data_IF_106115836944
#
_entry.id   IF_106115836944
#
_cell.length_a   1.000
_cell.length_b   1.000
_cell.length_c   1.000
_cell.angle_alpha   90.00
_cell.angle_beta   90.00
_cell.angle_gamma   90.00
#
_symmetry.space_group_name_H-M   'P 1'
#
loop_
_entity.id
_entity.type
_entity.pdbx_description
1 polymer ?
#
# COMPACT_ATOMS: atom_id res chain seq x y z
N UNK A 1 -52.49 -8.47 5.12
CA UNK A 1 -51.65 -9.59 4.92
C UNK A 1 -50.43 -8.86 5.16
N UNK A 2 -50.18 -9.04 6.95
CA UNK A 2 -49.09 -8.85 7.72
C UNK A 2 -48.49 -10.77 8.44
N UNK A 3 -47.30 -10.76 8.23
CA UNK A 3 -46.67 -11.73 8.36
C UNK A 3 -45.44 -11.52 9.60
N UNK A 4 -46.07 -12.12 10.96
CA UNK A 4 -45.29 -11.81 12.16
C UNK A 4 -44.52 -13.26 12.15
N UNK A 5 -43.35 -12.86 13.17
CA UNK A 5 -41.96 -14.01 13.23
C UNK A 5 -41.92 -13.86 14.35
N UNK A 6 -42.66 -14.80 14.99
CA UNK A 6 -42.23 -15.11 16.52
C UNK A 6 -42.70 -16.64 16.69
N UNK A 7 -41.83 -17.53 17.18
CA UNK A 7 -41.41 -18.76 17.62
C UNK A 7 -40.63 -19.88 16.38
N UNK A 8 -39.52 -20.59 17.03
CA UNK A 8 -39.19 -21.38 18.02
C UNK A 8 -37.75 -21.74 17.99
N UNK A 9 -36.74 -22.66 19.25
CA UNK A 9 -37.05 -22.18 20.30
C UNK A 9 -34.83 -22.37 21.03
N UNK A 10 -35.10 -21.99 21.78
CA UNK A 10 -33.75 -21.93 22.38
C UNK A 10 -33.50 -23.27 23.27
N UNK A 11 -31.74 -23.36 23.21
CA UNK A 11 -31.49 -24.66 24.42
C UNK A 11 -30.83 -25.73 23.59
N UNK A 12 -29.81 -25.83 22.72
CA UNK A 12 -28.85 -27.27 23.48
C UNK A 12 -26.93 -26.54 24.13
N UNK A 13 -27.17 -27.30 25.06
CA UNK A 13 -26.03 -27.24 25.63
C UNK A 13 -24.50 -26.76 25.25
N UNK A 14 -24.04 -25.22 25.71
CA UNK A 14 -22.57 -24.80 25.56
C UNK A 14 -22.13 -25.37 26.83
N UNK A 15 -21.13 -26.77 26.85
CA UNK A 15 -20.21 -27.12 27.77
C UNK A 15 -18.88 -26.88 26.92
N UNK A 16 -17.94 -26.73 27.74
CA UNK A 16 -16.37 -25.79 27.11
C UNK A 16 -16.39 -25.58 25.80
N UNK A 17 -16.67 -24.71 25.72
CA UNK A 17 -15.49 -23.57 25.02
C UNK A 17 -14.21 -23.47 25.36
N UNK A 18 -13.29 -23.81 25.16
CA UNK A 18 -11.90 -23.36 25.43
C UNK A 18 -11.98 -21.74 25.56
N UNK A 19 -11.47 -21.28 26.22
CA UNK A 19 -11.30 -20.00 26.40
C UNK A 19 -10.08 -19.49 25.39
N UNK A 20 -11.12 -18.40 24.47
CA UNK A 20 -9.84 -17.95 23.36
C UNK A 20 -8.33 -18.01 23.93
N UNK A 21 -7.07 -18.69 23.35
CA UNK A 21 -5.72 -18.75 23.74
C UNK A 21 -5.19 -17.05 23.93
N UNK A 22 -4.79 -17.10 24.33
CA UNK A 22 -3.93 -15.23 24.37
C UNK A 22 -2.93 -15.41 22.72
N UNK A 23 -3.45 -14.64 21.91
CA UNK A 23 -2.85 -14.68 20.87
C UNK A 23 -0.99 -14.07 21.25
N UNK A 24 -0.37 -15.81 21.35
CA UNK A 24 1.04 -15.14 21.66
C UNK A 24 1.95 -15.26 20.33
N UNK A 25 2.30 -14.14 19.98
CA UNK A 25 3.11 -13.22 19.01
C UNK A 25 4.04 -14.79 18.66
N UNK A 26 4.04 -14.99 17.16
CA UNK A 26 5.65 -15.27 16.76
C UNK A 26 6.69 -15.02 17.09
N UNK A 27 7.19 -15.08 17.85
CA UNK A 27 8.82 -14.85 18.05
C UNK A 27 9.56 -15.34 16.23
N UNK A 28 9.92 -14.07 15.46
CA UNK A 28 10.55 -14.40 14.56
C UNK A 28 10.17 -15.15 13.32
N UNK A 29 10.42 -14.94 12.07
CA UNK A 29 10.04 -15.34 10.50
C UNK A 29 9.91 -17.12 10.75
N UNK A 30 11.44 -17.56 10.99
CA UNK A 30 11.07 -19.01 10.82
C UNK A 30 10.11 -19.67 12.13
N UNK A 31 9.97 -18.89 13.19
CA UNK A 31 8.97 -19.76 14.04
C UNK A 31 7.30 -19.25 13.46
N UNK A 32 7.07 -18.40 12.31
CA UNK A 32 5.74 -18.85 11.29
C UNK A 32 5.77 -19.41 10.67
N UNK A 33 6.90 -19.59 9.99
CA UNK A 33 7.16 -21.13 9.02
C UNK A 33 6.79 -22.50 10.06
N UNK A 34 7.45 -22.39 10.89
CA UNK A 34 7.21 -23.76 11.62
C UNK A 34 6.02 -23.95 12.11
N UNK A 35 5.78 -22.98 12.86
CA UNK A 35 4.11 -22.77 13.08
C UNK A 35 2.89 -22.93 12.32
N UNK A 36 3.19 -22.79 10.90
CA UNK A 36 1.93 -23.17 9.91
C UNK A 36 2.26 -24.10 8.67
N UNK A 37 3.56 -24.53 9.37
CA UNK A 37 3.90 -25.92 8.49
C UNK A 37 3.97 -25.48 6.68
N UNK A 38 5.04 -23.93 6.54
CA UNK A 38 4.99 -23.68 5.42
C UNK A 38 6.41 -23.99 4.83
N UNK A 39 6.05 -24.58 4.32
CA UNK A 39 7.47 -24.79 3.07
C UNK A 39 7.35 -24.40 2.05
N UNK A 40 8.43 -23.49 1.79
CA UNK A 40 8.46 -22.70 0.59
C UNK A 40 9.28 -23.06 -0.66
N UNK A 41 8.32 -24.01 -1.40
CA UNK A 41 8.92 -24.50 -2.44
C UNK A 41 8.89 -24.18 -3.86
N UNK A 42 8.81 -22.93 -3.79
CA UNK A 42 8.95 -22.15 -4.97
C UNK A 42 10.23 -21.80 -5.53
N UNK A 43 10.09 -21.34 -7.25
CA UNK A 43 11.15 -20.73 -7.85
C UNK A 43 11.62 -19.64 -7.32
N UNK A 44 13.10 -19.08 -6.80
CA UNK A 44 13.04 -17.50 -7.01
C UNK A 44 12.80 -16.81 -7.71
N UNK A 45 12.75 -15.20 -7.70
CA UNK A 45 12.03 -14.52 -8.35
C UNK A 45 13.18 -13.85 -9.12
N UNK A 46 12.71 -14.07 -10.40
CA UNK A 46 14.18 -13.76 -11.79
C UNK A 46 14.34 -12.38 -11.84
N UNK A 47 15.08 -12.08 -10.77
CA UNK A 47 15.53 -10.54 -10.67
C UNK A 47 16.58 -9.58 -11.70
N UNK A 48 16.55 -9.19 -12.19
CA UNK A 48 17.71 -8.81 -13.50
C UNK A 48 17.62 -7.12 -13.27
N UNK A 49 19.08 -6.54 -12.72
CA UNK A 49 19.84 -5.15 -12.54
C UNK A 49 20.81 -4.98 -13.48
N UNK A 50 20.17 -3.78 -14.27
CA UNK A 50 21.08 -3.51 -15.18
C UNK A 50 21.44 -1.92 -14.57
N UNK A 51 22.77 -1.31 -15.54
CA UNK A 51 22.51 -0.18 -15.29
C UNK A 51 22.39 0.65 -16.59
N UNK A 52 21.68 1.99 -16.05
CA UNK A 52 21.53 3.03 -16.77
C UNK A 52 22.65 3.42 -18.02
N UNK A 53 24.32 3.05 -17.56
CA UNK A 53 25.26 3.30 -18.34
C UNK A 53 24.98 2.26 -19.20
N UNK A 54 25.11 2.65 -20.17
CA UNK A 54 25.40 1.06 -21.36
C UNK A 54 24.26 0.00 -21.45
N UNK A 55 23.44 0.14 -20.54
CA UNK A 55 22.49 -1.10 -20.22
C UNK A 55 22.80 -2.64 -19.71
N UNK A 56 23.92 -2.45 -19.08
CA UNK A 56 25.14 -3.61 -18.92
C UNK A 56 24.50 -4.28 -17.45
N UNK A 57 24.47 -5.71 -17.33
CA UNK A 57 23.58 -6.61 -16.51
C UNK A 57 24.32 -6.17 -15.26
N UNK A 58 24.22 -6.17 -13.82
CA UNK A 58 25.42 -5.97 -13.02
C UNK A 58 25.00 -6.66 -11.72
N UNK A 59 23.27 -7.63 -11.83
CA UNK A 59 23.09 -8.27 -10.81
C UNK A 59 21.79 -9.21 -11.75
N UNK A 60 22.15 -10.42 -10.79
CA UNK A 60 20.99 -11.59 -11.71
C UNK A 60 20.73 -12.37 -10.50
N UNK A 61 20.35 -13.05 -10.40
CA UNK A 61 19.55 -14.27 -10.28
C UNK A 61 20.28 -15.18 -8.99
N UNK A 62 20.49 -15.46 -7.65
CA UNK A 62 21.37 -16.06 -7.05
C UNK A 62 22.45 -14.88 -6.72
N UNK A 63 22.75 -14.13 -7.47
CA UNK A 63 24.31 -13.12 -7.10
C UNK A 63 23.43 -12.00 -6.71
N UNK A 64 22.71 -11.69 -5.34
CA UNK A 64 22.42 -10.61 -4.92
C UNK A 64 23.80 -9.99 -4.13
N UNK A 65 24.06 -11.54 -3.03
CA UNK A 65 25.06 -11.90 -1.82
C UNK A 65 26.36 -11.12 -3.19
N UNK A 66 26.69 -11.59 -4.14
CA UNK A 66 28.21 -11.66 -4.94
C UNK A 66 28.36 -10.14 -5.73
N UNK A 67 27.01 -9.80 -6.25
CA UNK A 67 27.30 -8.33 -7.01
C UNK A 67 28.36 -7.09 -6.56
N UNK A 68 29.04 -7.05 -7.02
CA UNK A 68 30.44 -6.14 -6.89
C UNK A 68 30.07 -4.90 -6.88
N UNK A 69 28.84 -4.28 -7.36
CA UNK A 69 27.95 -3.28 -6.98
C UNK A 69 27.30 -3.19 -6.17
N UNK A 70 27.59 -2.11 -5.09
CA UNK A 70 27.03 -2.15 -3.86
C UNK A 70 25.44 -1.96 -3.71
N UNK A 71 25.31 -0.61 -4.80
CA UNK A 71 23.87 -0.63 -4.92
C UNK A 71 23.19 -1.38 -5.61
N UNK A 72 23.37 -2.55 -6.24
CA UNK A 72 22.34 -3.35 -6.90
C UNK A 72 22.29 -4.75 -6.41
N UNK A 73 23.64 -5.07 -5.16
CA UNK A 73 23.14 -5.73 -4.41
C UNK A 73 22.19 -5.34 -3.33
N UNK A 74 22.13 -4.35 -2.96
CA UNK A 74 21.28 -3.67 -2.01
C UNK A 74 19.59 -3.32 -2.56
N UNK A 75 19.82 -3.40 -3.59
CA UNK A 75 18.48 -3.28 -4.29
C UNK A 75 17.56 -4.57 -4.89
N UNK A 76 18.76 -5.57 -5.04
CA UNK A 76 18.18 -6.68 -5.14
C UNK A 76 18.04 -7.28 -3.79
N UNK A 77 18.36 -7.39 -2.61
CA UNK A 77 18.44 -7.39 -1.16
C UNK A 77 16.69 -7.19 -0.90
N UNK A 78 16.40 -6.15 -1.18
CA UNK A 78 15.32 -4.97 -1.00
C UNK A 78 14.26 -5.61 -1.80
N UNK A 79 14.24 -5.90 -3.24
CA UNK A 79 13.48 -6.50 -4.08
C UNK A 79 12.66 -8.21 -3.30
N UNK A 80 13.47 -8.77 -3.37
CA UNK A 80 13.54 -9.74 -2.84
C UNK A 80 12.23 -10.12 -1.39
N UNK A 81 12.78 -8.98 -0.49
CA UNK A 81 11.87 -9.48 0.62
C UNK A 81 10.69 -8.60 0.11
N UNK A 82 10.38 -7.36 -0.85
CA UNK A 82 9.47 -6.81 -0.92
C UNK A 82 8.62 -8.05 -1.84
N UNK A 83 8.79 -8.95 -2.68
CA UNK A 83 8.25 -10.16 -2.74
C UNK A 83 7.84 -10.79 -2.04
N UNK A 84 9.01 -11.19 -1.25
CA UNK A 84 8.18 -12.29 -0.09
C UNK A 84 7.46 -11.53 1.08
N UNK A 85 7.08 -10.01 1.05
CA UNK A 85 6.35 -9.43 1.83
C UNK A 85 5.31 -9.24 0.92
N UNK A 86 4.65 -9.14 -0.20
CA UNK A 86 3.43 -8.96 -1.29
C UNK A 86 2.88 -10.74 -1.26
N UNK A 87 3.62 -11.62 -0.96
CA UNK A 87 3.12 -12.78 -1.44
C UNK A 87 2.91 -13.57 0.10
N UNK A 88 3.57 -13.27 1.44
CA UNK A 88 3.63 -13.67 2.52
C UNK A 88 2.29 -13.07 3.47
N UNK A 89 1.75 -11.34 3.33
CA UNK A 89 0.74 -11.09 3.90
C UNK A 89 -0.23 -10.94 3.00
N UNK A 90 0.26 -11.02 1.06
CA UNK A 90 -1.36 -10.66 0.86
C UNK A 90 -1.32 -11.60 -0.35
N UNK A 91 -0.92 -12.76 -0.29
CA UNK A 91 -0.83 -14.02 -1.62
C UNK A 91 -0.19 -13.70 -2.79
N UNK A 92 -0.24 -12.39 -2.87
CA UNK A 92 0.30 -12.01 -4.53
C UNK A 92 1.92 -12.13 -4.62
N UNK A 93 1.69 -12.95 -5.83
CA UNK A 93 2.98 -13.42 -6.42
C UNK A 93 3.73 -12.65 -7.48
N UNK A 94 4.64 -11.97 -7.40
CA UNK A 94 5.01 -10.96 -8.22
C UNK A 94 4.77 -9.67 -8.37
N UNK A 95 4.22 -8.94 -9.41
CA UNK A 95 3.45 -8.15 -10.02
C UNK A 95 1.94 -7.81 -10.36
N UNK A 96 1.79 -9.69 -11.15
CA UNK A 96 0.62 -9.89 -11.79
C UNK A 96 0.61 -11.27 -11.13
N UNK A 97 0.62 -11.83 -9.93
CA UNK A 97 0.51 -12.89 -9.67
C UNK A 97 0.83 -14.22 -10.17
N UNK A 98 2.21 -13.95 -11.05
CA UNK A 98 2.62 -14.83 -12.02
C UNK A 98 4.10 -15.37 -11.21
N UNK A 99 3.99 -14.50 -10.49
CA UNK A 99 5.91 -14.35 -10.15
C UNK A 99 6.43 -13.89 -11.22
N UNK A 100 6.43 -13.03 -11.97
CA UNK A 100 7.21 -12.05 -12.57
C UNK A 100 7.77 -10.59 -11.68
N UNK A 101 9.05 -10.44 -12.22
CA UNK A 101 9.56 -8.73 -11.57
C UNK A 101 10.05 -8.50 -13.31
N UNK A 102 9.73 -7.00 -13.32
CA UNK A 102 10.27 -6.54 -14.35
C UNK A 102 11.58 -6.09 -13.98
N UNK A 103 12.16 -5.70 -15.18
CA UNK A 103 13.61 -5.55 -15.37
C UNK A 103 14.22 -3.93 -14.36
N UNK A 104 14.74 -4.21 -13.58
CA UNK A 104 15.20 -3.07 -12.75
C UNK A 104 16.96 -1.96 -13.09
N UNK A 105 16.86 -0.93 -13.11
CA UNK A 105 17.79 -0.04 -13.55
C UNK A 105 18.21 0.75 -12.55
N UNK A 106 19.65 1.02 -12.00
CA UNK A 106 20.27 1.49 -11.62
C UNK A 106 21.13 2.98 -12.34
N UNK A 107 21.31 3.51 -11.10
CA UNK A 107 22.19 4.89 -11.84
C UNK A 107 21.32 6.09 -12.50
N UNK A 108 20.69 6.03 -12.70
CA UNK A 108 19.49 7.16 -12.82
C UNK A 108 19.91 8.33 -12.60
N UNK A 109 20.54 9.44 -13.41
CA UNK A 109 20.39 10.86 -13.00
C UNK A 109 19.96 11.43 -12.41
N UNK A 110 18.37 11.48 -12.50
CA UNK A 110 17.52 12.32 -12.23
C UNK A 110 17.42 11.42 -11.02
N UNK A 111 17.03 12.10 -9.87
CA UNK A 111 16.90 12.34 -8.38
C UNK A 111 15.46 12.06 -8.21
N UNK A 112 15.19 10.64 -8.82
CA UNK A 112 13.84 10.34 -8.71
C UNK A 112 13.76 8.51 -8.61
N UNK A 113 12.44 8.14 -8.28
CA UNK A 113 12.85 6.66 -8.75
C UNK A 113 11.11 6.68 -9.79
N UNK A 114 11.21 5.47 -10.42
CA UNK A 114 9.49 5.05 -11.02
C UNK A 114 9.86 3.65 -11.47
N UNK A 115 8.68 3.27 -11.60
CA UNK A 115 7.99 2.40 -12.07
C UNK A 115 7.10 2.99 -13.34
N UNK A 116 7.72 2.68 -14.80
CA UNK A 116 7.16 3.00 -16.16
C UNK A 116 6.89 2.08 -16.82
N UNK A 117 5.46 2.18 -17.36
CA UNK A 117 5.50 0.98 -18.57
C UNK A 117 4.64 1.70 -19.51
N UNK A 118 5.59 1.93 -20.90
CA UNK A 118 4.97 2.76 -21.73
C UNK A 118 4.07 1.91 -22.32
N UNK A 119 2.85 2.82 -22.83
CA UNK A 119 1.97 2.34 -23.51
C UNK A 119 1.62 2.58 -25.42
N UNK A 120 2.97 3.61 -25.55
CA UNK A 120 2.71 4.35 -26.90
C UNK A 120 3.77 3.70 -27.99
N UNK A 121 4.84 3.65 -27.16
CA UNK A 121 5.84 2.76 -28.24
C UNK A 121 6.17 1.16 -28.37
N UNK A 122 5.95 0.64 -29.26
CA UNK A 122 6.69 -1.12 -29.33
C UNK A 122 7.76 -1.46 -28.38
N UNK A 123 8.28 -0.47 -28.50
CA UNK A 123 9.93 -1.16 -27.89
C UNK A 123 10.57 -0.73 -26.83
N UNK A 124 9.40 0.01 -25.89
CA UNK A 124 9.69 0.04 -24.54
C UNK A 124 8.99 -0.72 -23.99
N UNK A 125 9.68 -1.34 -22.83
CA UNK A 125 9.07 -2.26 -21.93
C UNK A 125 8.88 -1.74 -20.30
N UNK A 126 8.06 -1.82 -19.77
CA UNK A 126 7.63 -1.95 -18.24
C UNK A 126 9.13 -1.86 -17.88
N UNK A 127 9.45 -0.79 -16.52
CA UNK A 127 10.91 -1.38 -16.41
C UNK A 127 10.67 -0.33 -14.54
N UNK A 128 11.43 -0.48 -13.45
CA UNK A 128 11.67 0.28 -12.79
C UNK A 128 12.84 1.05 -12.43
N UNK A 129 12.83 2.22 -12.65
CA UNK A 129 14.48 2.99 -12.95
C UNK A 129 14.56 3.70 -11.63
N UNK A 130 15.64 3.51 -10.69
CA UNK A 130 16.22 4.45 -9.72
C UNK A 130 17.67 5.14 -9.90
N UNK A 131 17.40 6.33 -9.38
CA UNK A 131 18.33 6.51 -8.62
C UNK A 131 19.30 6.06 -7.84
N UNK A 132 20.44 6.07 -7.43
CA UNK A 132 20.81 5.23 -6.36
C UNK A 132 20.61 5.37 -5.03
N UNK A 133 20.47 6.54 -3.86
CA UNK A 133 19.77 6.95 -3.04
C UNK A 133 18.08 6.23 -3.28
N UNK A 134 17.69 6.28 -3.93
CA UNK A 134 16.38 5.48 -3.24
C UNK A 134 16.30 4.02 -3.94
N UNK A 135 17.35 3.60 -4.86
CA UNK A 135 17.56 2.46 -5.18
C UNK A 135 17.73 1.39 -3.25
N UNK A 136 18.55 2.03 -2.49
CA UNK A 136 18.89 1.79 -1.18
C UNK A 136 18.23 2.13 0.08
N UNK A 137 16.78 2.92 -0.55
CA UNK A 137 15.47 3.14 0.37
C UNK A 137 14.38 2.37 0.51
N UNK A 138 14.40 1.66 1.39
CA UNK A 138 13.51 -0.03 1.01
C UNK A 138 12.21 0.30 1.06
N UNK A 139 11.34 1.12 1.96
CA UNK A 139 9.85 1.73 1.28
C UNK A 139 9.61 2.63 0.24
N UNK A 140 10.90 3.00 -0.54
CA UNK A 140 10.95 3.73 -2.21
C UNK A 140 10.75 2.30 -3.02
N UNK A 141 11.89 1.60 -2.71
CA UNK A 141 11.72 0.22 -3.68
C UNK A 141 10.44 -0.27 -3.35
N UNK A 142 9.82 -0.33 -2.15
CA UNK A 142 8.23 -0.88 -2.10
C UNK A 142 7.12 0.27 -2.83
N UNK A 143 7.13 1.01 -2.63
CA UNK A 143 6.12 2.44 -2.88
C UNK A 143 6.65 2.10 -4.84
N UNK A 144 7.71 2.11 -5.43
CA UNK A 144 7.28 1.68 -6.94
C UNK A 144 6.92 -0.05 -7.01
N UNK A 145 7.54 -0.77 -6.94
CA UNK A 145 6.67 -1.78 -6.40
C UNK A 145 5.16 -2.20 -6.53
N UNK A 146 4.80 -1.46 -5.52
CA UNK A 146 3.06 -1.29 -5.89
C UNK A 146 2.68 -0.36 -6.67
N UNK A 147 3.09 0.70 -7.43
CA UNK A 147 2.57 0.98 -8.87
C UNK A 147 2.35 0.05 -9.73
N UNK A 148 3.64 -0.67 -9.92
CA UNK A 148 3.49 -2.10 -10.88
C UNK A 148 2.37 -2.88 -10.60
N UNK A 149 1.52 -2.84 -9.23
CA UNK A 149 0.88 -3.92 -8.99
C UNK A 149 -0.53 -3.11 -9.48
N UNK A 150 -0.83 -2.01 -9.29
CA UNK A 150 -2.25 -1.52 -8.94
C UNK A 150 -2.00 -0.43 -11.45
N UNK A 151 -0.95 -0.85 -11.79
CA UNK A 151 -0.86 -0.54 -13.09
C UNK A 151 -2.04 -0.05 -13.65
N UNK A 152 -1.98 0.71 -14.26
CA UNK A 152 -3.47 1.00 -15.38
C UNK A 152 -5.32 0.88 -14.26
N UNK A 153 -4.89 0.64 -13.05
CA UNK A 153 -5.89 0.60 -12.25
C UNK A 153 -6.57 2.16 -12.11
N UNK A 154 -5.91 3.14 -12.24
CA UNK A 154 -6.22 4.60 -11.46
C UNK A 154 -5.64 5.74 -12.92
N UNK A 155 -5.88 6.62 -12.79
CA UNK A 155 -5.77 7.32 -13.67
C UNK A 155 -4.62 8.18 -12.64
N UNK A 156 -3.42 8.53 -13.22
CA UNK A 156 -2.30 9.84 -12.42
C UNK A 156 -2.70 11.11 -12.53
N UNK A 157 -3.74 11.34 -12.41
CA UNK A 157 -4.57 12.85 -11.93
C UNK A 157 -5.45 12.99 -11.19
N UNK A 158 -5.18 14.04 -10.69
CA UNK A 158 -6.17 14.90 -9.71
C UNK A 158 -7.02 13.52 -8.30
N UNK A 159 -7.58 13.21 -7.76
CA UNK A 159 -8.05 12.03 -6.70
C UNK A 159 -7.82 10.81 -6.65
N UNK A 160 -8.25 10.15 -8.60
CA UNK A 160 -7.56 9.00 -8.46
C UNK A 160 -5.73 8.68 -8.70
N UNK A 161 -5.01 9.82 -9.04
CA UNK A 161 -3.62 10.13 -9.02
C UNK A 161 -3.28 10.09 -7.39
N UNK A 162 -4.30 11.19 -6.92
CA UNK A 162 -3.60 11.07 -5.26
C UNK A 162 -3.86 9.89 -5.12
N UNK A 163 -5.10 8.73 -5.06
CA UNK A 163 -5.16 7.60 -4.26
C UNK A 163 -4.06 6.59 -4.74
N UNK A 164 -3.79 6.56 -5.85
CA UNK A 164 -2.46 5.53 -6.50
C UNK A 164 -1.31 5.83 -5.90
N UNK A 165 -0.57 7.34 -5.69
CA UNK A 165 0.46 7.18 -4.69
C UNK A 165 -0.10 7.41 -3.42
N UNK A 166 -0.86 7.38 -2.72
CA UNK A 166 -1.11 7.11 -1.62
C UNK A 166 -1.59 5.26 -1.39
N UNK A 167 -1.51 4.41 -2.35
CA UNK A 167 -1.69 3.39 -1.78
C UNK A 167 0.08 2.69 -1.94
N UNK A 168 0.89 3.92 -2.84
CA UNK A 168 2.49 3.55 -2.72
C UNK A 168 2.59 3.77 -1.89
N UNK A 169 2.60 4.81 -1.16
CA UNK A 169 3.19 5.20 0.46
C UNK A 169 2.20 4.07 1.08
N UNK A 170 1.33 3.56 1.42
CA UNK A 170 0.89 3.24 1.70
C UNK A 170 1.61 1.42 2.45
N UNK A 171 1.55 0.95 1.08
CA UNK A 171 2.55 -0.82 0.94
C UNK A 171 3.90 -0.70 0.94
N UNK A 172 4.31 1.12 0.96
CA UNK A 172 6.05 1.19 1.17
C UNK A 172 5.80 1.27 2.99
N UNK A 173 5.31 1.96 3.40
CA UNK A 173 5.37 1.66 5.32
C UNK A 173 4.85 0.69 5.17
N UNK A 174 4.33 -0.20 5.22
CA UNK A 174 3.56 -1.76 5.74
C UNK A 174 5.05 -2.46 5.23
N UNK A 175 5.65 -2.43 4.65
CA UNK A 175 7.04 -3.33 4.02
C UNK A 175 7.56 -2.58 5.16
N UNK A 176 7.92 -1.15 5.32
CA UNK A 176 8.95 -1.04 6.57
C UNK A 176 8.80 -1.24 7.70
N UNK A 177 7.34 -1.37 7.84
CA UNK A 177 7.12 -1.97 9.41
C UNK A 177 7.55 -3.44 9.41
N UNK A 178 7.14 -4.12 8.72
CA UNK A 178 7.45 -5.80 8.20
C UNK A 178 8.95 -5.78 8.57
N UNK A 179 9.38 -4.73 8.17
CA UNK A 179 11.31 -5.25 8.10
C UNK A 179 11.75 -5.23 9.07
N UNK A 180 10.98 -4.66 10.52
CA UNK A 180 11.53 -3.97 11.27
C UNK A 180 11.02 -4.33 13.24
N UNK A 181 11.81 -5.02 14.34
CA UNK A 181 11.34 -5.03 15.40
C UNK A 181 9.65 -4.39 15.71
N UNK A 182 8.83 -5.22 16.11
CA UNK A 182 7.68 -4.17 16.77
C UNK A 182 8.14 -3.22 17.62
N UNK A 183 8.87 -3.58 18.42
CA UNK A 183 9.15 -2.55 19.71
C UNK A 183 9.74 -0.97 19.34
N UNK A 184 10.32 -0.93 17.37
CA UNK A 184 10.21 0.48 16.92
C UNK A 184 9.53 0.48 16.46
N UNK A 185 8.40 0.42 16.19
CA UNK A 185 7.05 0.38 15.48
C UNK A 185 6.25 2.05 16.23
N UNK A 186 6.57 2.29 17.46
CA UNK A 186 6.34 3.57 17.76
C UNK A 186 7.06 4.59 17.90
N UNK A 187 8.29 4.08 17.02
CA UNK A 187 9.18 5.79 16.81
C UNK A 187 8.38 6.50 15.65
N UNK A 188 8.55 7.65 15.62
CA UNK A 188 7.27 8.61 14.52
C UNK A 188 8.61 8.33 13.38
N UNK A 189 9.39 8.46 13.31
CA UNK A 189 10.30 8.42 12.07
C UNK A 189 9.98 6.92 11.42
N UNK A 190 9.38 6.17 11.61
CA UNK A 190 9.07 4.70 11.24
C UNK A 190 7.93 5.14 9.97
N UNK A 191 6.86 6.20 9.81
CA UNK A 191 5.87 6.93 8.78
C UNK A 191 6.65 7.06 7.80
N UNK A 192 7.57 7.54 7.58
CA UNK A 192 8.11 8.46 6.24
C UNK A 192 8.68 7.66 5.19
N UNK A 193 8.06 7.84 3.92
CA UNK A 193 8.61 7.44 2.99
C UNK A 193 10.30 8.79 2.33
N UNK A 194 11.39 7.53 2.43
CA UNK A 194 12.60 8.25 2.49
C UNK A 194 12.68 9.53 3.62
N UNK A 195 13.00 10.57 2.64
CA UNK A 195 12.50 12.20 3.42
C UNK A 195 11.75 12.95 2.97
N UNK A 196 10.62 12.60 1.87
CA UNK A 196 9.59 13.17 1.48
C UNK A 196 8.32 13.37 2.19
N UNK A 197 7.75 12.62 2.32
CA UNK A 197 6.44 12.36 2.85
C UNK A 197 6.08 11.38 4.62
N UNK A 198 5.66 11.93 5.34
CA UNK A 198 5.25 11.42 6.62
C UNK A 198 4.08 10.95 6.66
N UNK A 199 3.54 9.53 6.77
CA UNK A 199 1.92 9.48 6.87
C UNK A 199 1.49 9.86 7.97
N UNK A 200 2.05 10.13 9.62
CA UNK A 200 1.26 10.03 10.37
C UNK A 200 1.11 11.84 10.52
N UNK A 201 1.82 12.60 9.87
CA UNK A 201 1.73 14.02 10.46
C UNK A 201 1.03 15.21 9.09
N UNK A 202 0.09 14.50 8.70
CA UNK A 202 -0.55 15.83 7.66
C UNK A 202 -0.50 17.83 8.66
N UNK A 203 -0.22 17.21 9.27
CA UNK A 203 -0.46 19.21 9.26
C UNK A 203 0.64 20.13 8.90
N UNK A 204 1.69 19.04 8.04
CA UNK A 204 2.56 19.75 7.12
C UNK A 204 1.76 20.29 5.64
N UNK A 205 0.62 19.90 5.61
CA UNK A 205 -0.17 20.05 4.16
C UNK A 205 -1.61 20.11 4.55
N UNK A 206 -2.14 20.97 3.88
CA UNK A 206 -3.58 21.49 4.52
C UNK A 206 -4.62 20.16 4.47
N UNK A 207 -5.51 20.18 4.99
CA UNK A 207 -6.42 18.97 4.97
C UNK A 207 -7.64 19.23 3.91
N UNK A 208 -6.90 20.06 2.97
CA UNK A 208 -7.89 20.62 2.01
C UNK A 208 -7.56 20.03 0.66
N UNK A 209 -8.08 19.08 0.14
CA UNK A 209 -7.91 18.79 -1.16
C UNK A 209 -7.26 20.21 -1.98
N UNK A 210 -6.02 20.18 -2.64
CA UNK A 210 -5.66 21.15 -3.66
C UNK A 210 -6.10 20.83 -4.87
N UNK A 211 -6.77 21.56 -6.12
CA UNK A 211 -6.98 21.42 -7.28
C UNK A 211 -6.94 23.19 -7.66
N UNK A 212 -6.19 23.15 -9.20
CA UNK A 212 -6.01 24.18 -10.13
C UNK A 212 -7.44 23.85 -10.80
N UNK A 213 -8.39 25.06 -11.09
CA UNK A 213 -9.25 25.32 -11.89
C UNK A 213 -9.33 26.09 -12.97
N UNK A 214 -9.61 25.92 -14.03
CA UNK A 214 -10.08 27.15 -15.28
C UNK A 214 -10.63 28.02 -15.06
N UNK A 215 -10.65 28.97 -16.12
CA UNK A 215 -12.05 30.18 -15.53
C UNK A 215 -13.44 29.34 -15.81
N UNK A 216 -13.90 28.46 -15.98
CA UNK A 216 -14.94 27.67 -16.06
C UNK A 216 -15.38 26.59 -14.25
N UNK A 217 -14.08 26.71 -14.10
CA UNK A 217 -13.96 26.24 -12.61
C UNK A 217 -14.02 24.63 -12.75
N UNK A 218 -13.70 24.03 -13.97
CA UNK A 218 -12.80 22.78 -14.14
C UNK A 218 -11.47 22.33 -13.94
N UNK A 219 -11.17 21.04 -13.46
CA UNK A 219 -9.38 20.95 -12.57
C UNK A 219 -8.87 20.92 -14.32
N UNK A 220 -8.05 21.79 -13.51
CA UNK A 220 -6.84 21.38 -14.57
C UNK A 220 -5.53 19.96 -14.24
N UNK A 221 -5.19 19.26 -15.05
CA UNK A 221 -4.04 18.41 -14.98
C UNK A 221 -3.22 18.74 -16.15
N UNK A 222 -1.96 18.84 -15.38
CA UNK A 222 -1.08 19.43 -15.99
C UNK A 222 0.39 18.76 -15.67
N UNK A 223 1.65 18.74 -16.28
CA UNK A 223 2.96 17.77 -15.79
C UNK A 223 2.97 19.13 -14.59
N UNK A 224 3.18 20.51 -14.72
CA UNK A 224 3.36 21.36 -14.10
C UNK A 224 2.23 21.69 -12.55
N UNK A 225 1.58 21.36 -12.54
CA UNK A 225 0.75 21.55 -10.97
C UNK A 225 0.62 19.60 -11.00
N UNK A 226 1.76 18.75 -11.16
CA UNK A 226 2.00 18.01 -10.43
C UNK A 226 0.48 16.79 -10.69
N UNK A 227 0.24 17.03 -12.10
CA UNK A 227 -1.27 16.74 -12.67
C UNK A 227 -2.31 16.85 -11.54
N UNK A 228 -2.86 17.72 -11.02
CA UNK A 228 -3.75 17.68 -10.11
C UNK A 228 -3.41 17.60 -8.67
N UNK A 229 -2.04 17.96 -8.25
CA UNK A 229 -0.87 17.99 -6.88
C UNK A 229 -1.61 16.56 -6.35
N UNK A 230 -1.00 15.04 -7.19
CA UNK A 230 -1.28 13.97 -6.92
C UNK A 230 -0.41 13.50 -5.31
N UNK A 231 0.91 13.81 -5.28
CA UNK A 231 1.91 13.58 -4.58
C UNK A 231 1.35 14.53 -3.23
N UNK A 232 1.14 15.64 -3.15
CA UNK A 232 0.03 16.59 -2.04
C UNK A 232 -0.73 16.02 -1.67
N UNK A 233 -2.38 15.99 -2.40
CA UNK A 233 -3.10 15.23 -1.79
C UNK A 233 -3.20 14.06 -2.12
N UNK A 234 -2.35 12.78 -1.78
CA UNK A 234 -1.95 11.73 -1.68
C UNK A 234 -1.95 11.30 0.05
N UNK A 235 -1.58 12.38 0.70
CA UNK A 235 -1.20 12.42 2.15
C UNK A 235 -2.64 12.76 2.95
N UNK A 236 -4.00 12.82 2.23
CA UNK A 236 -5.28 12.64 2.82
C UNK A 236 -5.62 11.76 2.83
N UNK A 237 -5.71 10.46 2.01
CA UNK A 237 -5.86 8.76 2.14
C UNK A 237 -4.87 7.93 2.64
N UNK A 238 -3.57 8.19 2.56
CA UNK A 238 -2.74 8.05 3.63
C UNK A 238 -2.86 8.39 5.05
N UNK A 239 -3.09 9.09 5.37
CA UNK A 239 -3.04 9.40 6.69
C UNK A 239 -4.53 8.94 7.70
N UNK A 240 -5.98 9.08 6.74
CA UNK A 240 -6.63 7.93 6.73
C UNK A 240 -6.23 6.32 7.18
N UNK A 241 -5.39 5.96 6.59
CA UNK A 241 -4.29 4.57 6.43
C UNK A 241 -3.71 4.48 7.90
N UNK A 242 -3.25 5.42 8.17
CA UNK A 242 -2.26 5.70 9.52
C UNK A 242 -3.04 5.91 10.60
N UNK A 243 -4.26 6.71 10.39
CA UNK A 243 -5.83 6.26 11.82
C UNK A 243 -6.24 5.23 11.79
N UNK A 244 -6.69 4.67 10.68
CA UNK A 244 -6.85 3.51 10.52
C UNK A 244 -6.46 2.42 11.29
N UNK A 245 -4.95 2.28 11.28
CA UNK A 245 -4.07 1.23 12.05
C UNK A 245 -3.93 1.74 13.36
N UNK A 246 -3.70 2.75 13.76
CA UNK A 246 -4.13 3.82 15.44
C UNK A 246 -5.15 3.37 16.31
N UNK A 247 -6.06 2.90 15.16
CA UNK A 247 -7.46 2.68 15.38
C UNK A 247 -8.01 1.31 15.97
N UNK A 248 -6.85 -0.01 15.17
CA UNK A 248 -7.00 -1.00 15.53
C UNK A 248 -6.05 -1.46 15.98
N UNK A 249 -4.91 -1.17 16.52
CA UNK A 249 -3.57 -1.72 17.10
C UNK A 249 -1.93 -1.07 16.77
N UNK A 250 -1.88 -0.32 15.79
CA UNK A 250 -1.08 -0.06 15.00
C UNK A 250 -0.05 -1.13 14.26
N UNK A 251 -0.27 -2.39 13.90
CA UNK A 251 0.36 -3.39 13.18
C UNK A 251 -0.45 -2.83 11.54
N UNK A 252 0.83 -2.02 10.76
CA UNK A 252 0.56 -1.58 9.02
C UNK A 252 0.69 -3.01 8.12
N UNK A 253 0.99 -4.23 8.69
CA UNK A 253 0.71 -4.92 7.45
C UNK A 253 -0.44 -6.22 7.86
N UNK A 254 -1.41 -5.71 9.04
CA UNK A 254 -2.27 -6.51 9.59
C UNK A 254 -3.55 -6.47 8.75
N UNK A 255 -4.94 -6.47 9.49
CA UNK A 255 -5.96 -6.44 9.01
C UNK A 255 -6.46 -4.97 8.16
N UNK A 256 -5.48 -4.04 8.67
CA UNK A 256 -5.64 -2.91 8.02
C UNK A 256 -5.22 -2.60 6.04
N UNK A 257 -4.08 -3.43 6.13
CA UNK A 257 -3.76 -3.47 4.82
C UNK A 257 -4.34 -4.13 3.84
N UNK A 258 -4.64 -5.38 4.65
CA UNK A 258 -5.40 -6.18 3.83
C UNK A 258 -6.79 -5.61 3.34
N UNK A 259 -7.09 -4.70 3.96
CA UNK A 259 -8.96 -4.16 3.42
C UNK A 259 -8.20 -3.17 2.62
N UNK A 260 -7.08 -2.35 2.51
CA UNK A 260 -6.56 -1.27 2.04
C UNK A 260 -6.70 -2.29 -0.08
N UNK A 261 -5.59 -3.66 0.35
CA UNK A 261 -4.97 -4.13 -0.88
C UNK A 261 -6.77 -4.84 -1.36
N UNK A 262 -7.07 -5.62 -0.26
CA UNK A 262 -8.72 -6.08 -1.49
C UNK A 262 -9.59 -4.64 -1.74
N UNK A 263 -9.52 -3.77 -1.72
CA UNK A 263 -10.00 -2.33 -1.66
C UNK A 263 -8.91 -1.80 -3.37
N UNK A 264 -7.88 -1.70 -2.93
CA UNK A 264 -6.90 -1.87 -4.76
C UNK A 264 -7.06 -2.35 -5.69
N UNK A 265 -7.37 -3.95 -5.20
CA UNK A 265 -7.72 -5.11 -6.33
C UNK A 265 -8.68 -5.37 -6.89
N UNK A 266 -10.19 -4.88 -6.12
CA UNK A 266 -11.22 -4.83 -6.35
C UNK A 266 -11.62 -4.50 -8.03
N UNK A 267 -12.23 -5.62 -9.19
CA UNK A 267 -12.32 -5.69 -10.17
C UNK A 267 -13.53 -4.26 -10.47
N UNK A 268 -14.14 -3.75 -9.57
CA UNK A 268 -15.29 -2.45 -10.26
C UNK A 268 -14.30 -1.28 -9.35
N UNK A 269 -12.99 -1.20 -9.14
CA UNK A 269 -12.46 -0.30 -8.89
C UNK A 269 -12.55 0.74 -10.38
N UNK A 270 -12.74 1.80 -10.42
CA UNK A 270 -13.05 2.58 -11.71
C UNK A 270 -11.25 3.39 -11.30
N UNK A 271 -10.95 3.60 -13.19
CA UNK A 271 -9.43 4.92 -13.24
C UNK A 271 -9.74 6.12 -12.39
N UNK A 272 -11.10 6.68 -12.44
CA UNK A 272 -10.91 8.19 -12.26
C UNK A 272 -11.81 8.02 -10.33
N UNK A 273 -11.24 6.92 -9.75
CA UNK A 273 -11.99 6.90 -8.30
C UNK A 273 -11.52 8.00 -7.78
N UNK A 274 -12.46 8.70 -6.59
CA UNK A 274 -12.77 9.54 -6.00
C UNK A 274 -12.05 8.99 -4.53
N UNK A 275 -11.79 9.93 -3.47
CA UNK A 275 -11.38 9.33 -2.25
C UNK A 275 -12.69 8.86 -1.56
N UNK A 276 -13.95 9.57 -1.97
CA UNK A 276 -14.96 9.06 -1.06
C UNK A 276 -15.91 8.21 -1.79
N UNK A 277 -15.56 7.36 -3.26
CA UNK A 277 -15.65 6.00 -3.22
C UNK A 277 -14.73 5.37 -2.76
N UNK A 278 -13.37 5.45 -2.75
CA UNK A 278 -13.06 4.70 -2.37
C UNK A 278 -12.84 4.26 -0.95
N UNK A 279 -12.97 5.33 -0.15
CA UNK A 279 -13.68 5.17 1.28
C UNK A 279 -14.71 4.57 1.61
N UNK A 280 -15.57 4.27 0.97
CA UNK A 280 -17.20 3.68 0.89
C UNK A 280 -16.63 2.19 0.72
N UNK A 281 -15.31 1.89 -0.55
CA UNK A 281 -14.82 0.83 -1.27
C UNK A 281 -14.11 0.02 -0.16
N UNK A 282 -13.54 0.61 0.49
CA UNK A 282 -12.62 0.07 1.97
C UNK A 282 -13.54 -0.46 2.93
N UNK A 283 -14.65 0.47 3.29
CA UNK A 283 -15.39 0.33 4.34
C UNK A 283 -16.34 -1.22 3.73
N UNK A 284 -16.36 -1.56 2.52
CA UNK A 284 -17.57 -2.63 1.90
C UNK A 284 -16.23 -3.25 2.46
N UNK A 285 -15.18 -3.73 2.18
CA UNK A 285 -14.46 -4.56 1.96
C UNK A 285 -14.41 -4.94 3.86
N UNK A 286 -14.28 -3.78 4.77
CA UNK A 286 -14.22 -3.73 6.21
C UNK A 286 -15.26 -4.62 6.82
N UNK A 287 -16.31 -4.99 5.63
CA UNK A 287 -17.66 -5.67 6.68
C UNK A 287 -17.25 -7.17 7.23
N UNK A 288 -16.38 -7.69 6.11
CA UNK A 288 -15.89 -8.69 6.16
C UNK A 288 -15.15 -9.59 7.24
N UNK A 289 -14.46 -8.28 8.22
CA UNK A 289 -13.23 -8.62 9.36
C UNK A 289 -14.51 -7.63 10.38
N UNK A 290 -15.79 -7.30 10.49
CA UNK A 290 -16.28 -6.17 11.72
C UNK A 290 -15.37 -4.74 11.85
N UNK A 291 -14.47 -4.39 10.79
CA UNK A 291 -13.85 -3.41 11.17
C UNK A 291 -14.04 -2.06 10.31
N UNK A 292 -15.54 -1.90 9.88
CA UNK A 292 -16.54 -1.08 9.01
C UNK A 292 -16.26 0.56 9.83
N UNK A 293 -16.37 0.04 11.21
CA UNK A 293 -16.54 1.22 12.18
C UNK A 293 -15.09 1.96 12.71
N UNK A 294 -13.69 1.35 12.30
CA UNK A 294 -12.78 1.48 12.70
C UNK A 294 -12.42 2.77 11.03
N UNK A 295 -12.98 1.68 10.13
CA UNK A 295 -12.42 2.41 8.70
C UNK A 295 -13.44 3.93 8.13
N UNK A 296 -14.65 4.09 8.74
CA UNK A 296 -15.36 4.73 8.52
C UNK A 296 -14.75 5.95 9.21
N UNK A 297 -14.43 5.63 10.46
CA UNK A 297 -14.33 6.90 11.61
C UNK A 297 -12.74 7.48 10.97
N UNK A 298 -11.54 6.53 10.28
CA UNK A 298 -10.64 7.06 9.66
C UNK A 298 -10.73 8.21 8.72
N UNK A 299 -11.84 7.88 7.79
CA UNK A 299 -12.02 8.60 6.50
C UNK A 299 -12.77 9.98 7.04
N UNK A 300 -13.46 9.49 8.01
CA UNK A 300 -14.01 10.76 8.48
C UNK A 300 -13.60 11.80 9.37
N UNK A 301 -12.05 11.55 10.13
CA UNK A 301 -11.42 12.19 10.81
C UNK A 301 -10.29 13.09 9.94
N UNK A 302 -10.32 12.53 8.09
CA UNK A 302 -9.55 12.96 6.95
C UNK A 302 -10.12 13.88 6.53
N UNK A 303 -11.55 14.17 6.87
CA UNK A 303 -12.86 14.93 6.36
C UNK A 303 -13.27 14.96 4.64
N UNK A 304 -13.11 12.86 4.54
CA UNK A 304 -13.72 12.50 3.59
C UNK A 304 -15.37 11.56 3.43
N UNK A 305 -15.63 11.14 4.63
CA UNK A 305 -16.61 10.94 4.76
C UNK A 305 -17.38 12.12 5.99
N UNK A 306 -18.48 12.39 5.73
CA UNK A 306 -19.50 12.91 6.62
C UNK A 306 -19.97 11.98 7.81
N UNK A 307 -20.12 12.53 8.82
CA UNK A 307 -20.97 11.79 9.93
C UNK A 307 -22.51 13.65 9.67
N UNK A 308 -23.25 12.97 9.57
CA UNK A 308 -24.52 13.65 9.86
C UNK A 308 -24.45 14.36 10.92
N UNK A 309 -24.20 15.95 11.44
CA UNK A 309 -23.97 16.52 12.53
C UNK A 309 -25.96 15.85 12.99
N UNK A 310 -26.52 15.15 13.85
CA UNK A 310 -27.73 15.45 14.21
C UNK A 310 -27.74 16.97 15.05
N UNK A 311 -28.59 16.89 14.33
CA UNK A 311 -28.90 19.14 15.05
C UNK A 311 -29.06 18.52 16.98
N UNK A 312 -28.36 19.10 17.40
CA UNK A 312 -28.79 19.47 18.95
C UNK A 312 -30.04 20.13 18.80
N UNK A 313 -31.71 19.57 19.45
CA UNK A 313 -32.70 20.39 19.54
C UNK A 313 -31.89 21.20 21.45
N UNK A 314 -31.80 22.46 20.45
CA UNK A 314 -31.77 23.45 21.63
C UNK A 314 -33.23 23.46 22.49
N UNK A 315 -33.24 22.99 23.65
CA UNK A 315 -34.17 22.74 24.98
C UNK A 315 -34.20 24.24 25.16
#
# INVERSE_FOLDING_TARGET
MHMNFSEFPFRQNYSSNPSPRPYSNPDSMEQIKSHYGIEWDYPEPNIKIYTMYYGREVCKNNQGATSIDPVAAKLYSTVKKVYEFFEDVFGLRGIEGQGTITDLYINWQEKNALWSCPTLNINEICRFNFNDNFAVTEEVVAHEYFHAVIYNKLNYQGQSGALNESLADVFGIAFKHWLIDEKNLQSPKTWWIGSLRDLSIPSKIPRNYKVNLNEHNFPIYVKENDYGYVHNNSCIPSYAFYLANQLEGGRTWGIIAQIWFKAAQDTTLKSDETFASFAHRTIRKASEFGMSRIIFQAWSDVGVLFTPQIPTMSS
#
